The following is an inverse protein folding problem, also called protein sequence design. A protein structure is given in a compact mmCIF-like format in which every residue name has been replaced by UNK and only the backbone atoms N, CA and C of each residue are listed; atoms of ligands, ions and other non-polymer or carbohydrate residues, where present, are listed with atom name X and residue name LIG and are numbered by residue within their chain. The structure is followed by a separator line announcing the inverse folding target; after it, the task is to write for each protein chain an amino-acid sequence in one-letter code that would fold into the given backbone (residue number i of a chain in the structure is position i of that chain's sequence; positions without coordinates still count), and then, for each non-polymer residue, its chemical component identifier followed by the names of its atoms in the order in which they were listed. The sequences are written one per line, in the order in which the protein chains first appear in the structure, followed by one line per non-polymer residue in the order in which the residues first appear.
data_IF_589935429964
#
_entry.id   IF_589935429964
#
_cell.length_a   1.000
_cell.length_b   1.000
_cell.length_c   1.000
_cell.angle_alpha   90.00
_cell.angle_beta   90.00
_cell.angle_gamma   90.00
#
_symmetry.space_group_name_H-M   'P 1'
#
loop_
_entity.id
_entity.type
_entity.pdbx_description
1 polymer ?
#
# COMPACT_ATOMS: atom_id res chain seq x y z
N UNK A 1 -2.27 56.15 22.23
CA UNK A 1 -2.02 54.75 22.08
C UNK A 1 -2.63 53.54 21.68
N UNK A 2 -3.04 53.98 20.62
CA UNK A 2 -3.94 53.18 19.85
C UNK A 2 -3.54 52.73 18.58
N UNK A 3 -2.00 53.21 18.63
CA UNK A 3 -1.58 52.55 16.63
C UNK A 3 -0.50 51.05 17.33
N UNK A 4 -0.24 50.90 18.24
CA UNK A 4 0.26 49.81 18.60
C UNK A 4 -0.47 48.28 18.18
N UNK A 5 -1.58 48.04 18.94
CA UNK A 5 -2.31 47.30 19.57
C UNK A 5 -2.97 46.84 17.52
N UNK A 6 -3.39 47.60 16.71
CA UNK A 6 -3.09 47.19 15.44
C UNK A 6 -2.42 46.80 14.24
N UNK A 7 -1.21 47.34 14.60
CA UNK A 7 -0.13 47.04 14.10
C UNK A 7 0.60 45.37 14.64
N UNK A 8 0.52 44.98 15.97
CA UNK A 8 0.41 43.79 16.06
C UNK A 8 -0.20 43.12 15.91
N UNK A 9 -1.66 43.18 15.77
CA UNK A 9 -2.75 42.57 14.99
C UNK A 9 -2.53 42.05 13.74
N UNK A 10 -2.24 43.15 12.70
CA UNK A 10 -1.68 42.87 11.88
C UNK A 10 -0.66 41.97 11.20
N UNK A 11 0.52 42.09 12.04
CA UNK A 11 1.36 40.80 11.70
C UNK A 11 1.11 39.53 12.53
N UNK A 12 0.16 39.40 13.63
CA UNK A 12 -0.67 38.13 13.89
C UNK A 12 -1.64 37.53 12.40
N UNK A 13 -1.94 38.44 11.82
CA UNK A 13 -2.90 38.18 10.60
C UNK A 13 -2.02 37.69 9.56
N UNK A 14 -0.97 38.24 9.49
CA UNK A 14 -0.12 38.20 8.46
C UNK A 14 0.69 36.64 8.62
N UNK A 15 1.12 36.82 9.87
CA UNK A 15 1.71 34.90 10.29
C UNK A 15 0.46 33.88 10.18
N UNK A 16 -0.86 34.25 10.15
CA UNK A 16 -1.85 33.13 9.56
C UNK A 16 -1.98 32.60 8.70
N UNK A 17 -1.63 33.62 7.60
CA UNK A 17 -1.58 33.50 6.23
C UNK A 17 -0.91 32.78 5.56
N UNK A 18 0.55 32.32 6.00
CA UNK A 18 1.41 31.36 5.76
C UNK A 18 0.81 29.96 5.75
N UNK A 19 -0.20 29.97 5.27
CA UNK A 19 -0.07 28.49 4.41
C UNK A 19 0.54 27.71 3.39
N UNK A 20 1.73 27.54 4.69
CA UNK A 20 2.87 26.73 4.01
C UNK A 20 2.17 25.43 3.17
N UNK A 21 2.15 25.49 2.28
CA UNK A 21 2.21 24.34 1.44
C UNK A 21 3.23 23.09 2.21
N UNK A 22 3.10 21.32 2.79
CA UNK A 22 4.01 20.93 3.34
C UNK A 22 4.09 20.25 1.63
N UNK A 23 5.69 20.06 1.46
CA UNK A 23 6.41 19.47 0.54
C UNK A 23 6.25 18.10 1.19
N UNK A 24 5.93 17.20 0.46
CA UNK A 24 5.31 15.87 0.51
C UNK A 24 6.54 14.83 -0.62
N UNK A 25 6.29 13.75 -0.32
CA UNK A 25 7.22 12.27 -1.03
C UNK A 25 5.72 11.85 -2.05
N UNK A 26 6.35 11.92 -3.04
CA UNK A 26 5.60 11.13 -4.17
C UNK A 26 6.28 10.18 -5.15
N UNK A 27 5.77 8.76 -4.78
CA UNK A 27 6.31 7.73 -5.32
C UNK A 27 5.88 7.96 -7.20
N UNK A 28 6.57 7.77 -7.85
CA UNK A 28 6.50 8.02 -9.30
C UNK A 28 6.97 6.81 -10.02
N UNK A 29 6.03 5.50 -10.23
CA UNK A 29 5.79 4.50 -10.71
C UNK A 29 5.89 4.86 -12.41
N UNK A 30 6.70 4.00 -13.30
CA UNK A 30 6.44 4.25 -14.62
C UNK A 30 7.14 2.99 -15.40
N UNK A 31 6.89 2.85 -16.81
CA UNK A 31 7.39 2.03 -17.43
C UNK A 31 9.19 1.70 -17.68
N UNK A 32 10.01 1.36 -17.69
CA UNK A 32 11.50 1.63 -17.97
C UNK A 32 11.39 1.58 -19.77
N UNK A 33 10.55 0.97 -20.08
CA UNK A 33 10.77 0.67 -21.71
C UNK A 33 10.34 1.87 -22.57
N UNK A 34 9.49 2.50 -21.93
CA UNK A 34 8.33 3.17 -22.80
C UNK A 34 7.93 5.02 -21.67
N UNK A 35 8.41 4.82 -20.97
CA UNK A 35 8.27 5.83 -20.17
C UNK A 35 9.55 6.73 -19.17
N UNK A 36 10.77 6.11 -19.75
CA UNK A 36 12.39 6.56 -19.16
C UNK A 36 12.20 7.80 -19.87
N UNK A 37 13.40 8.78 -19.33
CA UNK A 37 13.90 10.27 -19.88
C UNK A 37 13.36 11.64 -18.37
N UNK A 38 12.51 12.09 -19.12
CA UNK A 38 12.22 13.55 -18.39
C UNK A 38 10.72 13.82 -17.83
N UNK A 39 10.57 14.06 -16.49
CA UNK A 39 9.32 14.18 -15.97
C UNK A 39 8.88 15.67 -15.56
N UNK A 40 8.78 16.86 -16.35
CA UNK A 40 8.53 17.97 -15.63
C UNK A 40 7.74 18.13 -15.07
N UNK A 41 7.55 19.04 -14.30
CA UNK A 41 6.60 19.40 -13.40
C UNK A 41 6.78 21.27 -12.94
N UNK A 42 5.04 21.44 -13.93
CA UNK A 42 4.66 22.79 -13.86
C UNK A 42 5.55 23.71 -14.16
N UNK A 43 6.49 22.93 -15.57
CA UNK A 43 7.78 23.71 -16.21
C UNK A 43 9.27 24.18 -15.81
N UNK A 44 8.91 23.86 -14.25
CA UNK A 44 9.77 24.54 -13.37
C UNK A 44 11.05 22.95 -13.16
N UNK A 45 10.58 22.55 -12.75
CA UNK A 45 11.14 20.97 -11.91
C UNK A 45 11.29 19.91 -12.91
N UNK A 46 12.52 19.41 -12.50
CA UNK A 46 12.47 18.42 -13.79
C UNK A 46 13.10 17.20 -13.16
N UNK A 47 12.62 15.79 -13.36
CA UNK A 47 13.19 14.58 -12.54
C UNK A 47 13.18 13.57 -13.82
N UNK A 48 14.58 13.04 -13.70
CA UNK A 48 15.02 11.72 -14.79
C UNK A 48 14.26 10.84 -13.97
N UNK A 49 13.90 9.94 -14.95
CA UNK A 49 13.23 8.87 -14.84
C UNK A 49 14.52 7.61 -15.57
N UNK A 50 14.71 6.69 -14.83
CA UNK A 50 16.05 5.70 -15.38
C UNK A 50 15.42 4.71 -15.79
N UNK A 51 16.12 4.25 -16.68
CA UNK A 51 16.02 2.84 -17.58
C UNK A 51 16.08 1.71 -16.62
N UNK A 52 16.73 1.77 -15.63
CA UNK A 52 17.40 0.97 -14.56
C UNK A 52 16.36 0.61 -13.31
N UNK A 53 15.06 0.99 -13.24
CA UNK A 53 13.94 1.30 -12.16
C UNK A 53 12.69 1.67 -13.30
N UNK A 54 11.57 1.07 -11.90
CA UNK A 54 10.23 1.21 -12.83
C UNK A 54 9.79 2.08 -11.32
N UNK A 55 10.17 2.60 -10.85
CA UNK A 55 10.09 3.82 -9.93
C UNK A 55 11.20 4.54 -9.39
N UNK A 56 10.80 6.44 -8.92
CA UNK A 56 11.68 6.76 -8.56
C UNK A 56 10.88 7.64 -7.02
N UNK A 57 11.31 8.38 -6.14
CA UNK A 57 10.67 8.65 -4.93
C UNK A 57 11.15 10.69 -5.27
N UNK A 58 10.56 11.36 -5.63
CA UNK A 58 10.32 13.20 -5.89
C UNK A 58 9.91 13.96 -5.05
N UNK A 59 10.22 15.22 -4.17
CA UNK A 59 9.44 15.46 -3.59
C UNK A 59 9.18 17.10 -4.04
N UNK A 60 7.95 16.59 -3.79
CA UNK A 60 6.90 17.99 -4.23
C UNK A 60 5.70 18.65 -3.02
N UNK A 61 5.61 19.92 -3.32
CA UNK A 61 4.35 20.66 -2.12
C UNK A 61 3.36 20.11 -2.84
N UNK A 62 2.43 20.01 -1.86
CA UNK A 62 1.05 19.51 -2.03
C UNK A 62 0.01 20.73 -2.86
N UNK A 63 -1.08 20.39 -3.63
CA UNK A 63 -1.24 20.77 -4.34
C UNK A 63 -2.00 20.79 -5.68
N UNK A 64 -2.30 21.42 -6.50
CA UNK A 64 -2.68 21.14 -8.06
C UNK A 64 -1.17 21.21 -8.80
N UNK A 65 -1.01 20.61 -9.97
CA UNK A 65 0.71 20.29 -10.48
C UNK A 65 0.46 19.81 -11.86
N UNK A 66 0.78 20.65 -12.91
CA UNK A 66 1.18 19.95 -13.87
C UNK A 66 1.96 19.59 -14.71
N UNK A 67 1.76 18.24 -15.07
CA UNK A 67 3.05 17.23 -15.24
C UNK A 67 3.32 17.20 -16.84
N UNK A 68 4.28 16.78 -16.73
CA UNK A 68 4.57 16.50 -18.62
C UNK A 68 6.01 15.21 -18.91
N UNK A 69 5.81 14.25 -19.18
CA UNK A 69 6.14 13.37 -19.54
C UNK A 69 7.13 12.98 -21.01
N UNK A 70 8.66 13.51 -21.08
CA UNK A 70 9.00 13.76 -22.02
C UNK A 70 8.50 14.90 -22.76
N UNK A 71 8.95 14.78 -23.97
CA UNK A 71 7.99 15.73 -24.75
C UNK A 71 6.26 15.57 -25.51
N UNK A 72 5.87 15.27 -24.55
CA UNK A 72 4.44 14.47 -24.22
C UNK A 72 3.32 14.91 -23.91
N UNK A 73 1.89 14.75 -23.69
CA UNK A 73 0.71 15.49 -23.47
C UNK A 73 1.24 15.34 -21.93
N UNK A 74 1.08 17.33 -21.70
CA UNK A 74 0.37 17.60 -20.07
C UNK A 74 -0.99 16.86 -19.62
N UNK A 75 -0.97 16.46 -18.57
CA UNK A 75 -1.93 16.53 -17.25
C UNK A 75 -1.62 16.84 -16.18
N UNK A 76 -2.82 17.21 -15.68
CA UNK A 76 -3.01 18.25 -14.11
C UNK A 76 -3.00 16.89 -13.22
N UNK A 77 -2.90 16.81 -12.35
CA UNK A 77 -2.59 16.16 -11.01
C UNK A 77 -2.88 17.00 -9.63
N UNK A 78 -3.59 16.61 -8.55
CA UNK A 78 -3.88 16.90 -7.02
C UNK A 78 -2.94 16.37 -6.67
N UNK A 79 -2.22 16.61 -6.04
CA UNK A 79 -1.07 16.12 -5.13
C UNK A 79 -1.57 16.19 -3.33
N UNK A 80 -1.76 15.23 -2.64
CA UNK A 80 -2.48 14.78 -1.44
C UNK A 80 -1.25 15.52 -0.10
N UNK A 81 -1.72 16.09 0.83
CA UNK A 81 -0.52 16.64 2.12
C UNK A 81 0.08 15.01 2.31
N UNK A 82 -0.77 14.18 2.18
CA UNK A 82 -0.27 12.31 2.65
C UNK A 82 1.42 12.06 1.41
N UNK A 83 1.33 13.05 0.40
CA UNK A 83 1.73 12.41 -0.47
C UNK A 83 0.93 11.18 -1.46
N UNK A 84 1.61 10.22 -1.77
CA UNK A 84 1.56 8.91 -2.41
C UNK A 84 1.79 8.47 -3.68
N UNK A 85 1.26 7.52 -4.97
CA UNK A 85 1.89 7.42 -6.06
C UNK A 85 1.22 8.14 -7.06
N UNK A 86 2.13 8.61 -8.03
CA UNK A 86 1.76 9.37 -9.01
C UNK A 86 2.09 7.94 -10.25
N UNK A 87 1.15 7.94 -10.83
CA UNK A 87 1.07 6.08 -11.14
C UNK A 87 0.88 6.92 -13.02
N UNK A 88 2.17 6.74 -13.44
CA UNK A 88 2.09 7.15 -15.12
C UNK A 88 2.39 5.36 -16.07
N UNK A 89 2.52 4.29 -15.13
CA UNK A 89 2.71 3.17 -15.58
C UNK A 89 0.95 3.02 -15.65
N UNK A 90 0.17 3.38 -15.06
CA UNK A 90 -0.93 3.05 -15.40
C UNK A 90 -1.44 1.26 -14.43
N UNK A 91 -0.42 0.88 -13.43
CA UNK A 91 -0.55 0.02 -12.78
C UNK A 91 -1.62 -0.58 -11.79
N UNK A 92 -1.32 -1.48 -11.52
CA UNK A 92 -2.36 -1.99 -10.17
C UNK A 92 -1.71 -2.51 -8.74
N UNK A 93 -2.03 -1.78 -7.87
CA UNK A 93 -1.20 -1.32 -6.42
C UNK A 93 -1.74 -2.26 -5.20
N UNK A 94 -0.99 -2.92 -4.34
CA UNK A 94 -1.59 -3.86 -3.22
C UNK A 94 -0.41 -3.32 -2.30
N UNK A 95 -1.04 -2.56 -0.96
CA UNK A 95 -1.07 -2.77 0.52
C UNK A 95 -0.81 -4.22 0.98
N UNK A 96 0.18 -4.41 1.65
CA UNK A 96 0.35 -6.15 2.26
C UNK A 96 0.63 -5.13 3.45
N UNK A 97 0.49 -6.31 4.56
CA UNK A 97 1.34 -5.67 5.81
C UNK A 97 1.91 -6.84 6.76
N UNK A 98 2.42 -6.50 7.36
CA UNK A 98 3.46 -7.16 8.07
C UNK A 98 3.71 -7.22 9.78
N UNK A 99 3.28 -8.10 10.36
CA UNK A 99 3.78 -7.85 12.33
C UNK A 99 4.60 -7.44 12.31
N UNK A 100 4.69 -7.04 13.72
CA UNK A 100 6.43 -6.91 14.27
C UNK A 100 6.53 -6.62 15.99
N UNK A 101 7.65 -7.50 16.61
CA UNK A 101 6.88 -7.17 17.79
C UNK A 101 8.16 -8.58 18.52
N UNK A 102 8.90 -8.08 19.72
CA UNK A 102 9.86 -8.87 20.15
C UNK A 102 9.97 -10.73 20.27
N UNK A 103 8.72 -11.56 19.66
CA UNK A 103 8.89 -12.58 19.41
C UNK A 103 7.61 -13.10 18.08
N UNK A 104 8.00 -12.71 17.15
CA UNK A 104 7.51 -13.13 15.77
C UNK A 104 7.81 -14.96 15.83
N UNK A 105 8.97 -15.32 16.17
CA UNK A 105 9.19 -16.91 16.25
C UNK A 105 8.67 -18.02 17.38
N UNK A 106 8.53 -17.12 18.42
CA UNK A 106 7.42 -17.95 19.05
C UNK A 106 5.77 -17.71 19.20
N UNK A 107 5.23 -17.90 18.30
CA UNK A 107 4.20 -17.34 18.18
C UNK A 107 3.02 -18.34 18.74
N UNK A 108 3.29 -19.56 18.71
CA UNK A 108 3.18 -20.64 19.37
C UNK A 108 2.66 -20.99 20.79
N UNK A 109 3.39 -19.56 21.46
CA UNK A 109 3.19 -20.03 22.51
C UNK A 109 2.14 -18.63 23.71
N UNK A 110 2.12 -17.67 22.78
CA UNK A 110 0.73 -16.94 22.86
C UNK A 110 -0.05 -17.06 23.09
N UNK A 111 -1.46 -17.52 24.11
CA UNK A 111 -2.84 -17.90 23.65
C UNK A 111 -3.33 -16.55 22.47
N UNK A 112 -3.40 -16.91 21.75
CA UNK A 112 -4.04 -16.41 20.49
C UNK A 112 -5.29 -16.36 20.88
N UNK A 113 -5.36 -15.63 21.82
CA UNK A 113 -6.73 -14.79 22.37
C UNK A 113 -6.72 -13.14 21.92
N UNK A 114 -4.84 -12.80 20.93
CA UNK A 114 -5.42 -11.50 20.40
C UNK A 114 -6.30 -12.08 19.40
N UNK A 115 -7.63 -11.71 19.47
CA UNK A 115 -8.52 -12.13 18.46
C UNK A 115 -8.50 -11.63 17.30
N UNK A 116 -7.72 -12.52 16.51
CA UNK A 116 -7.73 -13.00 14.98
C UNK A 116 -9.30 -12.94 14.55
N UNK A 117 -10.08 -12.63 14.95
CA UNK A 117 -11.58 -12.36 14.51
C UNK A 117 -11.75 -12.25 13.12
N UNK A 118 -11.13 -12.87 12.19
CA UNK A 118 -11.18 -12.38 10.74
C UNK A 118 -10.99 -11.17 9.87
N UNK A 119 -10.21 -10.36 10.94
CA UNK A 119 -9.48 -9.29 10.63
C UNK A 119 -8.30 -9.26 9.46
N UNK A 120 -9.22 -9.57 7.98
CA UNK A 120 -8.81 -8.74 7.14
C UNK A 120 -7.59 -9.06 6.46
N UNK A 121 -6.21 -9.97 6.48
CA UNK A 121 -4.86 -10.41 5.76
C UNK A 121 -5.56 -10.84 4.72
N UNK A 122 -6.37 -10.54 3.84
CA UNK A 122 -6.68 -10.81 2.19
C UNK A 122 -6.56 -9.79 1.27
N UNK A 123 -6.84 -10.40 0.20
CA UNK A 123 -7.03 -8.94 -0.96
C UNK A 123 -7.59 -10.14 -2.04
N UNK A 124 -8.75 -9.48 -2.45
CA UNK A 124 -9.06 -10.14 -3.68
C UNK A 124 -8.69 -9.50 -5.13
N UNK A 125 -7.87 -9.76 -6.18
CA UNK A 125 -7.45 -9.18 -7.71
C UNK A 125 -7.83 -10.01 -8.41
N UNK A 126 -8.19 -9.87 -9.62
CA UNK A 126 -8.24 -10.29 -11.18
C UNK A 126 -9.78 -11.76 -10.43
N UNK A 127 -10.83 -11.77 -9.49
CA UNK A 127 -11.40 -13.09 -9.28
C UNK A 127 -10.41 -13.89 -8.52
N UNK A 128 -9.58 -13.46 -7.79
CA UNK A 128 -8.58 -14.57 -6.51
C UNK A 128 -8.25 -13.70 -5.36
N UNK A 129 -8.96 -14.87 -4.63
CA UNK A 129 -8.76 -14.19 -2.97
C UNK A 129 -7.16 -15.05 -2.75
N UNK A 130 -6.50 -13.95 -2.21
CA UNK A 130 -4.94 -14.06 -1.67
C UNK A 130 -5.07 -13.68 -0.40
N UNK A 131 -5.10 -14.88 0.81
CA UNK A 131 -5.04 -15.04 2.15
C UNK A 131 -4.01 -15.24 2.40
N UNK A 132 -3.29 -14.14 3.57
CA UNK A 132 -2.36 -14.17 4.24
C UNK A 132 -2.08 -15.49 5.52
N UNK A 133 -2.26 -16.59 5.58
CA UNK A 133 -1.59 -17.46 6.74
C UNK A 133 -0.84 -16.84 7.90
N UNK A 134 -1.36 -17.15 8.97
CA UNK A 134 -1.06 -16.26 10.10
C UNK A 134 -0.32 -17.22 11.10
N UNK A 135 -0.37 -18.15 11.71
CA UNK A 135 0.31 -18.83 11.84
C UNK A 135 -0.03 -20.79 11.51
N UNK A 136 1.18 -21.76 11.35
CA UNK A 136 0.74 -23.56 11.58
C UNK A 136 0.89 -23.73 10.12
N UNK A 137 1.21 -24.40 9.51
CA UNK A 137 0.52 -25.30 8.64
C UNK A 137 -0.85 -25.64 8.30
N UNK A 138 -1.22 -25.22 9.06
CA UNK A 138 -2.77 -25.93 9.52
C UNK A 138 -3.46 -25.23 7.68
N UNK A 139 -4.33 -26.33 7.25
CA UNK A 139 -5.28 -25.76 6.28
C UNK A 139 -6.06 -24.79 6.70
N UNK A 140 -6.62 -23.48 5.40
CA UNK A 140 -7.41 -22.81 5.82
C UNK A 140 -8.83 -22.96 5.38
N UNK A 141 -9.48 -23.61 6.19
CA UNK A 141 -11.09 -24.16 5.79
C UNK A 141 -11.82 -23.15 4.51
N UNK A 142 -12.49 -23.81 4.02
CA UNK A 142 -13.81 -22.93 3.24
C UNK A 142 -14.33 -21.44 3.86
N UNK A 143 -14.92 -22.48 4.92
CA UNK A 143 -15.68 -22.04 6.01
C UNK A 143 -14.93 -20.19 6.18
N UNK A 144 -13.54 -20.74 6.54
CA UNK A 144 -12.94 -19.14 6.56
C UNK A 144 -12.57 -18.25 5.65
N UNK A 145 -12.94 -18.83 4.22
CA UNK A 145 -12.08 -17.66 3.07
C UNK A 145 -13.72 -17.60 2.77
N UNK A 146 -15.01 -17.91 3.09
CA UNK A 146 -16.44 -18.01 2.67
C UNK A 146 -16.54 -16.48 3.44
N UNK A 147 -16.08 -16.51 5.26
CA UNK A 147 -16.21 -15.15 5.70
C UNK A 147 -15.89 -14.07 5.38
N UNK A 148 -13.73 -14.33 5.05
CA UNK A 148 -13.14 -13.16 4.39
C UNK A 148 -13.87 -12.45 2.85
N UNK A 149 -14.59 -13.61 2.63
CA UNK A 149 -15.51 -13.29 1.03
C UNK A 149 -16.73 -12.37 1.28
N UNK A 150 -17.23 -13.03 2.24
CA UNK A 150 -18.69 -11.67 3.07
C UNK A 150 -17.98 -10.35 4.21
N UNK A 151 -16.97 -10.16 4.54
CA UNK A 151 -16.37 -9.23 5.18
C UNK A 151 -15.64 -7.97 4.21
N UNK A 152 -15.38 -8.66 2.75
CA UNK A 152 -14.93 -8.20 1.76
C UNK A 152 -15.83 -7.30 0.75
N UNK A 153 -17.30 -7.72 1.10
CA UNK A 153 -18.49 -7.37 0.43
C UNK A 153 -19.16 -6.11 1.49
N UNK A 154 -18.75 -6.44 2.64
CA UNK A 154 -19.62 -5.29 3.68
C UNK A 154 -18.64 -4.06 3.76
N UNK A 155 -17.56 -4.20 3.55
CA UNK A 155 -16.54 -3.35 4.06
C UNK A 155 -16.02 -2.40 3.47
N UNK A 156 -16.28 -2.90 1.93
CA UNK A 156 -15.78 -1.84 0.47
C UNK A 156 -14.43 -1.67 0.99
N UNK A 157 -13.58 -3.01 1.72
CA UNK A 157 -12.42 -2.70 1.48
C UNK A 157 -11.63 -1.63 2.57
N UNK A 158 -12.72 -0.95 3.57
CA UNK A 158 -12.36 -0.47 5.05
C UNK A 158 -11.69 -1.14 6.14
N UNK A 159 -10.48 -0.99 6.56
CA UNK A 159 -10.52 -1.93 7.94
C UNK A 159 -10.29 -3.30 7.19
N UNK A 160 -9.24 -3.10 6.08
CA UNK A 160 -8.49 -4.47 5.22
C UNK A 160 -6.82 -4.17 5.68
N UNK A 161 -6.25 -5.21 6.57
CA UNK A 161 -4.71 -4.71 6.13
C UNK A 161 -4.23 -4.89 5.35
N UNK A 162 -4.97 -5.35 3.96
CA UNK A 162 -4.08 -5.15 2.52
C UNK A 162 -4.89 -4.72 1.73
N UNK A 163 -5.19 -4.25 0.93
CA UNK A 163 -5.63 -3.17 0.12
C UNK A 163 -5.12 -3.58 -1.59
N UNK A 164 -6.64 -3.66 -2.09
CA UNK A 164 -6.34 -3.51 -3.88
C UNK A 164 -5.86 -2.09 -4.45
N UNK A 165 -5.06 -1.31 -5.29
CA UNK A 165 -5.67 0.21 -5.29
C UNK A 165 -5.81 -0.38 -7.27
N UNK A 166 -6.90 -0.05 -7.57
CA UNK A 166 -6.75 -0.06 -8.88
C UNK A 166 -6.43 1.47 -10.09
N UNK A 167 -5.93 1.18 -11.18
CA UNK A 167 -5.26 1.82 -11.58
C UNK A 167 -6.03 3.19 -11.81
N UNK A 168 -5.32 4.26 -11.10
CA UNK A 168 -5.63 5.23 -10.91
C UNK A 168 -4.42 6.39 -11.20
N UNK A 169 -4.32 8.28 -11.87
CA UNK A 169 -3.38 8.67 -12.38
C UNK A 169 -2.43 9.04 -10.71
N UNK A 170 -3.07 9.06 -9.40
CA UNK A 170 -2.38 9.74 -8.55
C UNK A 170 -3.51 8.36 -7.34
N UNK A 171 -2.96 7.68 -6.46
CA UNK A 171 -3.07 7.17 -5.08
C UNK A 171 -2.61 7.52 -4.18
N UNK A 172 -3.44 7.97 -3.19
CA UNK A 172 -3.32 9.01 -2.23
C UNK A 172 -2.44 7.93 -1.47
N UNK A 173 -1.44 7.73 -0.19
CA UNK A 173 -0.50 7.15 0.75
C UNK A 173 -1.27 6.69 1.78
N UNK A 174 -1.71 5.35 1.99
CA UNK A 174 -2.56 4.78 3.23
C UNK A 174 -1.47 3.77 4.03
N UNK A 175 -0.17 3.48 3.05
CA UNK A 175 0.81 2.51 3.51
C UNK A 175 1.57 3.30 4.66
N UNK A 176 2.44 2.65 5.32
CA UNK A 176 3.72 2.98 5.94
C UNK A 176 5.25 3.52 4.79
N UNK A 177 5.20 2.15 4.46
CA UNK A 177 6.46 1.83 3.36
C UNK A 177 6.35 2.18 1.93
N UNK A 178 6.76 3.29 1.10
CA UNK A 178 6.91 3.41 -0.10
C UNK A 178 7.24 2.22 -1.08
N UNK A 179 7.00 2.61 -2.45
CA UNK A 179 7.96 1.55 -3.56
C UNK A 179 9.33 1.85 -3.37
N UNK A 180 9.87 2.72 -3.32
CA UNK A 180 11.31 3.02 -3.11
C UNK A 180 12.41 3.15 -1.45
N UNK A 181 11.04 1.65 -0.79
CA UNK A 181 11.79 2.04 0.31
C UNK A 181 11.73 0.53 0.82
N UNK A 182 12.59 -0.03 1.17
CA UNK A 182 12.58 -1.79 1.96
C UNK A 182 11.74 -1.72 3.37
N UNK A 183 11.09 -3.66 3.20
CA UNK A 183 10.03 -3.39 4.37
C UNK A 183 11.30 -3.80 5.65
N UNK A 184 11.20 -2.94 6.20
CA UNK A 184 12.12 -3.24 7.84
C UNK A 184 11.91 -4.61 8.63
N UNK A 185 13.18 -5.12 8.55
CA UNK A 185 12.83 -6.93 8.95
C UNK A 185 12.86 -6.84 11.15
N UNK A 186 12.78 -4.93 11.44
CA UNK A 186 12.57 -4.77 12.45
C UNK A 186 12.30 -3.20 12.78
N UNK A 187 11.53 -3.01 13.67
CA UNK A 187 10.90 -2.06 13.66
C UNK A 187 11.46 -1.24 15.43
N UNK A 188 11.57 0.39 15.53
CA UNK A 188 11.72 0.41 17.02
C UNK A 188 10.10 0.93 17.43
N UNK A 189 9.94 -0.21 18.50
CA UNK A 189 8.69 0.45 19.18
C UNK A 189 9.19 1.25 20.38
N UNK A 190 8.46 2.51 20.67
CA UNK A 190 8.44 2.99 22.16
C UNK A 190 7.66 2.48 22.94
N UNK A 191 7.98 1.52 24.01
CA UNK A 191 7.02 1.25 25.23
C UNK A 191 6.84 1.99 25.84
N UNK A 192 5.48 3.41 25.70
CA UNK A 192 5.35 4.54 26.48
C UNK A 192 4.67 4.01 27.80
N UNK A 193 5.44 3.77 29.16
CA UNK A 193 5.30 3.83 30.03
C UNK A 193 5.28 2.45 31.51
N UNK A 194 6.43 2.52 32.19
CA UNK A 194 6.52 1.88 33.24
C UNK A 194 5.79 0.87 33.84
N UNK A 195 5.02 0.00 33.38
CA UNK A 195 4.03 -1.37 33.42
C UNK A 195 4.75 -2.33 32.56
N UNK A 196 4.86 -3.42 33.21
CA UNK A 196 5.31 -4.50 32.72
C UNK A 196 4.81 -4.76 31.39
N UNK A 197 5.95 -5.43 30.34
CA UNK A 197 6.12 -4.65 29.06
C UNK A 197 5.17 -5.81 28.88
N UNK A 198 3.57 -5.12 27.95
CA UNK A 198 3.03 -6.11 27.52
C UNK A 198 3.64 -6.06 25.95
N UNK A 199 3.83 -6.87 25.00
CA UNK A 199 4.58 -7.11 24.01
C UNK A 199 3.38 -6.78 22.77
N UNK A 200 3.72 -5.91 22.73
CA UNK A 200 2.25 -5.28 21.90
C UNK A 200 3.08 -5.64 20.03
N UNK A 201 2.15 -6.64 20.12
CA UNK A 201 2.47 -6.55 18.53
C UNK A 201 1.99 -5.81 18.02
N UNK A 202 2.48 -5.07 16.81
CA UNK A 202 2.39 -4.08 15.71
C UNK A 202 2.26 -4.46 14.32
N UNK A 203 1.81 -3.63 13.69
CA UNK A 203 1.43 -3.83 12.09
C UNK A 203 2.53 -3.30 11.45
N UNK A 204 3.23 -3.26 10.11
CA UNK A 204 3.14 -1.92 9.05
C UNK A 204 2.92 -2.72 8.21
N UNK A 205 2.77 -1.60 7.15
CA UNK A 205 2.09 -1.97 5.74
C UNK A 205 3.12 -1.30 4.69
N UNK A 206 3.37 -1.88 3.45
CA UNK A 206 4.03 -1.65 2.30
C UNK A 206 3.09 -1.60 1.07
N UNK A 207 3.26 -0.46 0.54
CA UNK A 207 2.90 -0.71 -1.02
C UNK A 207 3.63 -1.25 -2.57
N UNK A 208 3.24 -2.44 -3.25
CA UNK A 208 3.63 -2.89 -4.14
C UNK A 208 3.21 -3.21 -5.38
N UNK A 209 3.51 -3.55 -6.79
CA UNK A 209 2.62 -3.51 -7.90
C UNK A 209 1.81 -5.06 -7.59
N UNK A 210 0.78 -4.96 -7.53
CA UNK A 210 0.03 -6.17 -7.61
C UNK A 210 0.48 -7.15 -8.37
N UNK A 211 1.37 -7.28 -9.69
CA UNK A 211 1.73 -8.31 -10.60
C UNK A 211 3.16 -8.79 -9.60
N UNK A 212 4.31 -7.96 -8.91
CA UNK A 212 5.17 -8.30 -8.39
C UNK A 212 4.29 -8.82 -6.67
N UNK A 213 2.90 -8.85 -6.49
CA UNK A 213 2.36 -9.12 -5.14
C UNK A 213 2.19 -10.88 -5.51
N UNK A 214 1.14 -10.71 -6.57
CA UNK A 214 0.62 -12.04 -6.82
C UNK A 214 1.98 -13.40 -7.18
N UNK A 215 2.92 -12.87 -7.86
CA UNK A 215 4.31 -13.65 -8.20
C UNK A 215 4.45 -13.69 -6.88
N UNK A 216 4.88 -13.23 -5.77
CA UNK A 216 5.53 -13.42 -4.84
C UNK A 216 4.55 -14.33 -3.39
N UNK A 217 3.35 -13.81 -3.47
CA UNK A 217 2.02 -15.00 -3.04
C UNK A 217 2.08 -16.78 -3.29
N UNK A 218 2.34 -16.71 -5.22
CA UNK A 218 2.51 -17.85 -5.86
C UNK A 218 3.68 -18.57 -5.21
N UNK A 219 5.13 -17.77 -5.10
CA UNK A 219 6.33 -18.16 -4.60
C UNK A 219 6.33 -18.46 -2.86
N UNK A 220 5.26 -18.76 -2.33
CA UNK A 220 5.72 -17.98 -0.86
C UNK A 220 4.25 -19.22 -0.48
N UNK A 221 3.99 -20.40 -1.25
CA UNK A 221 2.98 -21.11 -0.61
C UNK A 221 2.74 -21.70 1.25
N UNK A 222 3.54 -21.43 1.89
CA UNK A 222 3.49 -21.33 2.98
C UNK A 222 2.70 -20.25 3.53
N UNK A 223 3.01 -18.81 3.78
CA UNK A 223 2.46 -17.75 3.56
C UNK A 223 1.29 -17.02 3.33
N UNK A 224 0.80 -18.12 1.92
CA UNK A 224 -0.52 -17.67 1.10
C UNK A 224 -1.30 -19.27 0.65
N UNK A 225 -2.88 -18.46 1.01
CA UNK A 225 -3.72 -19.33 -0.05
C UNK A 225 -4.64 -18.70 -1.08
N UNK A 226 -4.22 -18.80 -1.74
CA UNK A 226 -4.67 -18.41 -3.10
C UNK A 226 -6.09 -19.84 -3.56
N UNK A 227 -7.06 -18.72 -3.78
CA UNK A 227 -8.40 -19.57 -4.56
C UNK A 227 -9.04 -18.26 -4.88
N UNK A 228 -9.97 -19.40 -5.81
CA UNK A 228 -10.43 -18.52 -7.16
C UNK A 228 -12.25 -18.41 -6.40
N UNK A 229 -12.46 -17.17 -6.36
CA UNK A 229 -13.89 -16.79 -6.21
C UNK A 229 -14.74 -17.99 -6.20
N UNK A 230 -14.88 -18.21 -7.34
CA UNK A 230 -15.84 -19.09 -7.65
C UNK A 230 -15.52 -20.82 -7.59
N UNK A 231 -14.70 -20.98 -6.94
CA UNK A 231 -14.41 -22.48 -6.59
C UNK A 231 -15.07 -22.17 -5.12
N UNK A 232 -14.58 -21.49 -4.03
CA UNK A 232 -14.46 -20.78 -2.80
C UNK A 232 -16.78 -20.72 -2.69
N UNK A 233 -17.02 -20.27 -3.65
CA UNK A 233 -18.37 -20.12 -4.10
C UNK A 233 -18.92 -21.27 -3.97
N UNK A 234 -18.69 -22.32 -5.00
CA UNK A 234 -19.37 -23.46 -5.47
C UNK A 234 -19.02 -24.85 -4.40
N UNK A 235 -18.23 -24.48 -3.47
CA UNK A 235 -17.41 -25.47 -2.43
C UNK A 235 -16.24 -26.25 -2.85
N UNK A 236 -15.87 -26.08 -4.11
CA UNK A 236 -14.98 -26.86 -4.69
C UNK A 236 -13.39 -26.67 -4.16
N UNK A 237 -12.70 -27.99 -4.07
CA UNK A 237 -11.43 -27.74 -2.63
C UNK A 237 -10.17 -27.52 -3.79
N UNK A 238 -10.29 -27.41 -4.83
CA UNK A 238 -9.00 -27.91 -5.71
C UNK A 238 -8.02 -26.82 -5.76
N UNK A 239 -7.08 -27.04 -4.85
CA UNK A 239 -5.84 -25.76 -4.40
C UNK A 239 -4.89 -25.75 -5.70
N UNK A 240 -4.58 -26.93 -6.26
CA UNK A 240 -3.61 -27.09 -7.16
C UNK A 240 -4.36 -26.48 -8.53
N UNK A 241 -5.49 -26.69 -9.00
CA UNK A 241 -6.05 -26.16 -10.21
C UNK A 241 -6.08 -24.90 -10.05
N UNK A 242 -6.17 -23.64 -8.59
CA UNK A 242 -6.51 -23.00 -8.57
C UNK A 242 -5.15 -22.01 -8.77
N UNK A 243 -4.32 -22.57 -8.04
CA UNK A 243 -2.66 -21.91 -8.76
C UNK A 243 -2.18 -22.17 -10.32
N UNK A 244 -2.79 -22.99 -10.86
CA UNK A 244 -2.67 -23.14 -12.37
C UNK A 244 -3.38 -22.16 -12.93
N UNK A 245 -4.36 -21.39 -12.50
CA UNK A 245 -5.35 -20.50 -12.91
C UNK A 245 -4.96 -19.39 -12.71
N UNK A 246 -4.01 -19.29 -11.60
CA UNK A 246 -2.97 -17.97 -11.40
C UNK A 246 -1.84 -17.84 -12.26
N UNK A 247 -1.17 -18.77 -12.63
CA UNK A 247 0.02 -18.65 -13.26
C UNK A 247 -0.40 -18.34 -15.23
N UNK A 248 -1.58 -18.86 -15.35
CA UNK A 248 -2.03 -18.48 -16.41
C UNK A 248 -2.48 -17.06 -16.88
N UNK A 249 -3.10 -16.54 -15.77
CA UNK A 249 -3.44 -15.15 -15.59
C UNK A 249 -2.05 -14.48 -15.50
N UNK A 250 -1.21 -14.63 -15.09
CA UNK A 250 0.41 -13.63 -14.72
C UNK A 250 0.91 -14.25 -15.95
N UNK A 251 0.46 -14.81 -17.17
CA UNK A 251 1.44 -15.16 -18.54
C UNK A 251 0.54 -13.55 -19.36
N UNK A 252 -0.84 -13.40 -19.02
CA UNK A 252 -1.18 -12.50 -19.79
C UNK A 252 -1.37 -11.34 -19.12
N UNK A 253 -1.17 -10.63 -17.78
CA UNK A 253 -0.75 -9.58 -17.56
C UNK A 253 1.06 -9.26 -17.97
N UNK A 254 1.63 -9.96 -18.26
CA UNK A 254 3.16 -9.28 -19.24
C UNK A 254 2.90 -8.87 -20.43
#
# INVERSE_FOLDING_TARGET
MKFKTTLQLLILIITMISCHKASVAVDVSYDPETQKGILKVDDKFTFKLSEDSTSTTITITEGSHTFKLNNGKEFTQVISSKGGILNLSNEDFVVMSQPYGMDVENLSGLNANIDFTAGNHFVVIDSMLYYSKTDSLEEVSDARLKKALDMNKRLDGKGNYMKYHKPAKFIVKDWDFGLNQDFPKTIETRSSGGASAFNTLTYKTKVIPATLFKLYALMSPQYFVIRNLKDIESGKEDIKEDIGKTSKQMEFDQ
#
